data_IF_932888297078
#
_entry.id   IF_932888297078
#
_cell.length_a   1.000
_cell.length_b   1.000
_cell.length_c   1.000
_cell.angle_alpha   90.00
_cell.angle_beta   90.00
_cell.angle_gamma   90.00
#
_symmetry.space_group_name_H-M   'P 1'
#
loop_
_entity.id
_entity.type
_entity.pdbx_description
1 polymer ?
#
# COMPACT_ATOMS: atom_id res chain seq x y z
N UNK A 1 7.89 2.68 16.36
CA UNK A 1 9.04 2.46 15.23
C UNK A 1 8.42 2.38 14.20
N UNK A 2 8.95 3.89 13.34
CA UNK A 2 8.67 4.20 11.90
C UNK A 2 9.78 3.89 11.03
N UNK A 3 9.22 3.10 9.66
CA UNK A 3 10.53 3.07 8.57
C UNK A 3 11.83 3.77 8.42
N UNK A 4 11.65 4.99 8.49
CA UNK A 4 12.49 5.44 8.75
C UNK A 4 13.94 5.55 9.80
N UNK A 5 13.68 5.36 10.42
CA UNK A 5 13.98 4.94 11.89
C UNK A 5 14.93 3.63 12.03
N UNK A 6 14.41 2.50 11.18
CA UNK A 6 15.07 1.71 11.18
C UNK A 6 16.58 1.27 10.02
N UNK A 7 17.26 0.22 9.97
CA UNK A 7 18.27 -0.21 8.44
C UNK A 7 17.15 -1.32 7.97
N UNK A 8 16.06 -1.53 8.14
CA UNK A 8 14.75 -2.36 7.98
C UNK A 8 14.28 -2.19 6.79
N UNK A 9 14.47 -2.34 5.30
CA UNK A 9 13.67 -2.36 4.51
C UNK A 9 12.18 -2.13 4.63
N UNK A 10 11.00 -1.19 4.20
CA UNK A 10 9.33 -1.23 4.52
C UNK A 10 9.30 -1.96 3.75
N UNK A 11 8.11 -2.71 3.71
CA UNK A 11 7.05 -3.22 2.70
C UNK A 11 6.94 -2.39 1.41
N UNK A 12 6.32 -3.30 0.42
CA UNK A 12 5.54 -2.58 -0.43
C UNK A 12 4.50 -1.56 0.09
N UNK A 13 4.35 -0.40 0.25
CA UNK A 13 3.05 0.93 0.20
C UNK A 13 3.12 1.65 -0.88
N UNK A 14 1.70 2.00 -0.49
CA UNK A 14 1.48 3.87 -0.73
C UNK A 14 2.06 4.25 0.41
N UNK A 15 2.23 5.73 -0.07
CA UNK A 15 2.59 7.09 1.30
C UNK A 15 0.96 7.48 1.46
N UNK A 16 0.98 7.65 2.39
CA UNK A 16 -0.19 8.33 3.25
C UNK A 16 -1.62 7.58 3.10
N UNK A 17 -1.85 5.83 3.17
CA UNK A 17 -2.64 5.49 2.46
C UNK A 17 -3.88 5.65 3.75
N UNK A 18 -3.51 5.97 5.11
CA UNK A 18 -4.57 6.04 6.01
C UNK A 18 -4.93 7.77 5.56
N UNK A 19 -4.54 8.50 5.02
CA UNK A 19 -5.39 9.85 4.53
C UNK A 19 -6.60 10.00 3.59
N UNK A 20 -7.52 10.41 4.26
CA UNK A 20 -8.07 10.65 3.26
C UNK A 20 -8.32 11.40 1.66
N UNK A 21 -7.14 12.32 1.81
CA UNK A 21 -6.93 12.74 0.31
C UNK A 21 -4.59 12.07 0.25
N UNK A 22 -4.78 10.87 0.17
CA UNK A 22 -3.03 10.96 0.01
C UNK A 22 -2.19 11.92 -1.17
N UNK A 23 -1.30 11.92 -0.97
CA UNK A 23 -0.67 12.69 -1.74
C UNK A 23 -0.78 12.00 -4.08
N UNK A 24 -0.93 12.60 -4.45
CA UNK A 24 -0.55 12.85 -5.72
C UNK A 24 0.50 12.08 -6.16
N UNK A 25 1.73 12.70 -5.72
CA UNK A 25 2.99 12.64 -5.80
C UNK A 25 3.79 12.99 -4.92
N UNK A 26 4.63 11.69 -4.89
CA UNK A 26 5.83 11.47 -4.29
C UNK A 26 7.29 11.97 -5.07
N UNK A 27 7.60 13.00 -4.11
CA UNK A 27 9.13 12.85 -4.91
C UNK A 27 10.42 12.51 -3.82
N UNK A 28 11.48 11.88 -4.33
CA UNK A 28 12.54 11.29 -3.60
C UNK A 28 13.73 12.03 -4.33
N UNK A 29 15.06 13.04 -3.82
CA UNK A 29 16.09 13.08 -3.55
C UNK A 29 17.23 12.59 -2.94
N UNK A 30 18.07 12.14 -3.59
CA UNK A 30 19.62 11.65 -3.41
C UNK A 30 20.84 12.34 -2.96
N UNK A 31 20.89 12.58 -1.73
CA UNK A 31 21.69 13.61 -1.34
C UNK A 31 23.34 13.20 -1.39
N UNK A 32 22.97 11.94 -0.66
CA UNK A 32 23.94 10.69 -0.81
C UNK A 32 24.04 9.31 -0.77
N UNK A 33 24.68 8.90 -1.70
CA UNK A 33 24.58 7.63 -2.21
C UNK A 33 24.87 6.30 -1.02
N UNK A 34 23.96 5.55 -0.92
CA UNK A 34 24.29 4.52 0.12
C UNK A 34 25.67 3.57 -0.27
N UNK A 35 26.58 3.50 0.59
CA UNK A 35 27.60 2.18 0.26
C UNK A 35 27.45 0.80 -0.63
N UNK A 36 26.23 0.27 1.00
CA UNK A 36 25.57 -0.90 0.49
C UNK A 36 24.18 -0.84 0.56
N UNK A 37 23.28 -1.74 -0.24
CA UNK A 37 21.81 -1.57 -0.30
C UNK A 37 21.67 -0.19 -0.85
N UNK A 38 20.23 0.73 -0.40
CA UNK A 38 19.67 1.80 -1.20
C UNK A 38 19.13 1.87 -2.59
N UNK A 39 18.70 0.42 -2.11
CA UNK A 39 17.88 -0.16 -4.26
C UNK A 39 16.47 0.66 -3.67
N UNK A 40 15.45 0.82 -4.25
CA UNK A 40 14.25 1.35 -4.17
C UNK A 40 13.57 0.65 -5.50
N UNK A 41 11.76 0.08 -5.19
CA UNK A 41 11.20 -0.70 -6.22
C UNK A 41 10.43 -0.21 -6.25
N UNK A 42 9.50 0.16 -7.06
CA UNK A 42 8.80 0.35 -7.90
C UNK A 42 7.62 -0.56 -8.17
N UNK A 43 6.93 -0.55 -8.22
CA UNK A 43 5.50 -1.41 -8.56
C UNK A 43 3.96 -0.88 -9.26
N UNK A 44 4.04 -1.56 -10.36
CA UNK A 44 2.61 -0.43 -11.40
C UNK A 44 1.27 -1.57 -11.00
N UNK A 45 0.60 -1.02 -9.54
CA UNK A 45 -0.32 -1.18 -9.64
C UNK A 45 -1.24 -1.02 -11.12
N UNK A 46 -1.22 -0.65 -11.89
CA UNK A 46 -2.15 -0.50 -12.85
C UNK A 46 -2.05 -2.13 -13.92
N UNK A 47 -1.08 -2.39 -14.02
CA UNK A 47 -0.74 -3.79 -14.25
C UNK A 47 -1.07 -4.65 -13.28
N UNK A 48 -1.21 -4.87 -12.50
CA UNK A 48 -1.24 -5.82 -11.26
C UNK A 48 -3.05 -5.79 -10.90
N UNK A 49 -3.70 -4.43 -11.34
CA UNK A 49 -5.59 -4.46 -11.74
C UNK A 49 -5.53 -4.85 -12.81
N UNK A 50 -4.88 -5.27 -13.86
CA UNK A 50 -5.35 -5.40 -14.81
C UNK A 50 -5.42 -6.81 -15.10
N UNK A 51 -4.19 -7.58 -14.42
CA UNK A 51 -3.69 -9.02 -14.22
C UNK A 51 -5.22 -9.71 -12.88
N UNK A 52 -5.45 -8.79 -12.18
CA UNK A 52 -6.23 -9.30 -11.52
C UNK A 52 -7.93 -9.57 -12.08
N UNK A 53 -8.26 -8.35 -12.95
CA UNK A 53 -9.03 -8.19 -13.32
C UNK A 53 -9.53 -8.94 -14.61
N UNK A 54 -8.68 -9.61 -15.34
CA UNK A 54 -8.35 -10.64 -16.01
C UNK A 54 -8.40 -12.65 -15.52
N UNK A 55 -7.64 -12.44 -14.39
CA UNK A 55 -7.20 -13.89 -14.00
C UNK A 55 -7.87 -14.35 -12.80
N UNK A 56 -8.42 -12.95 -12.08
CA UNK A 56 -8.26 -13.48 -10.52
C UNK A 56 -9.57 -12.31 -9.63
N UNK A 57 -10.82 -12.37 -10.41
CA UNK A 57 -11.87 -11.00 -10.40
C UNK A 57 -12.26 -11.50 -8.85
N UNK A 58 -12.49 -12.48 -8.57
CA UNK A 58 -13.35 -12.71 -6.92
C UNK A 58 -12.45 -11.90 -5.93
N UNK A 59 -10.53 -12.23 -6.03
CA UNK A 59 -10.06 -11.38 -5.37
C UNK A 59 -10.20 -9.89 -5.81
N UNK A 60 -10.16 -9.62 -6.83
CA UNK A 60 -10.53 -7.84 -7.07
C UNK A 60 -11.76 -7.61 -6.53
N UNK A 61 -12.86 -8.42 -6.77
CA UNK A 61 -14.06 -7.50 -6.04
C UNK A 61 -14.06 -7.88 -4.63
N UNK A 62 -13.44 -8.00 -3.70
CA UNK A 62 -13.00 -8.56 -2.28
C UNK A 62 -12.03 -7.08 -2.03
N UNK A 63 -10.84 -6.49 -2.64
CA UNK A 63 -10.27 -5.37 -2.68
C UNK A 63 -10.47 -4.24 -3.51
N UNK A 64 -11.59 -4.19 -3.87
CA UNK A 64 -12.33 -3.29 -4.33
C UNK A 64 -13.85 -2.42 -3.31
N UNK A 65 -13.82 -4.03 -2.18
CA UNK A 65 -14.60 -3.27 -0.80
C UNK A 65 -13.41 -2.79 -0.04
N UNK A 66 -14.60 -1.94 1.23
CA UNK A 66 -13.80 -1.34 2.13
C UNK A 66 -12.99 -2.01 3.36
N UNK A 67 -12.24 -1.42 3.48
CA UNK A 67 -10.66 -1.78 4.50
C UNK A 67 -10.77 -0.74 5.61
N UNK A 68 -10.62 -1.09 7.10
CA UNK A 68 -10.19 -0.40 7.82
C UNK A 68 -8.76 -0.05 7.80
N UNK A 69 -7.99 1.23 7.75
CA UNK A 69 -6.87 1.45 7.77
C UNK A 69 -6.57 2.39 9.26
N UNK A 70 -5.74 2.06 9.84
CA UNK A 70 -5.28 3.04 11.09
C UNK A 70 -4.68 4.20 10.96
N UNK A 71 -5.20 5.45 11.31
CA UNK A 71 -5.05 6.36 10.58
C UNK A 71 -3.69 6.77 11.49
N UNK A 72 -2.87 6.12 12.48
CA UNK A 72 -2.13 6.89 13.16
C UNK A 72 -1.58 8.29 13.87
N UNK A 73 -2.83 8.90 14.65
CA UNK A 73 -2.96 10.18 15.21
C UNK A 73 -3.36 11.26 14.15
N UNK A 74 -3.25 10.87 12.96
CA UNK A 74 -3.57 12.11 11.84
C UNK A 74 -5.51 12.21 12.19
N UNK A 75 -5.48 11.42 12.98
CA UNK A 75 -7.24 12.23 13.62
C UNK A 75 -7.10 12.67 15.34
N UNK A 76 -7.88 13.70 14.70
CA UNK A 76 -8.21 14.98 15.67
C UNK A 76 -9.49 14.42 16.79
N UNK A 77 -10.36 13.64 16.57
CA UNK A 77 -11.20 12.95 16.77
C UNK A 77 -11.09 11.30 17.44
N UNK A 78 -10.79 11.55 18.37
CA UNK A 78 -10.35 10.64 19.60
C UNK A 78 -11.04 9.16 18.84
N UNK A 79 -12.50 9.22 18.41
CA UNK A 79 -13.15 8.46 17.85
C UNK A 79 -12.99 7.66 16.41
N UNK A 80 -12.54 9.24 15.55
CA UNK A 80 -11.69 8.72 14.02
C UNK A 80 -10.77 7.97 13.98
N UNK A 81 -10.43 7.28 14.95
CA UNK A 81 -9.01 6.59 14.49
C UNK A 81 -8.64 5.47 13.51
N UNK A 82 -9.86 5.55 12.22
CA UNK A 82 -9.51 4.27 11.46
C UNK A 82 -10.14 5.02 10.58
N UNK A 83 -9.40 4.55 8.94
CA UNK A 83 -10.00 5.14 7.73
C UNK A 83 -10.90 4.02 7.21
N UNK A 84 -12.28 4.06 6.10
CA UNK A 84 -13.14 3.26 6.14
C UNK A 84 -12.75 3.07 4.54
N UNK A 85 -12.23 2.35 3.69
CA UNK A 85 -11.99 3.07 1.99
C UNK A 85 -11.22 1.82 1.44
N UNK A 86 -11.61 1.66 0.13
CA UNK A 86 -11.40 0.37 -0.49
C UNK A 86 -9.66 0.39 -1.28
N UNK A 87 -9.19 -0.39 -0.84
CA UNK A 87 -7.54 -0.55 -1.75
C UNK A 87 -7.58 0.03 -2.97
N UNK A 88 -8.98 -0.95 -4.08
CA UNK A 88 -8.03 -0.40 -5.11
C UNK A 88 -9.96 0.47 -5.50
N UNK A 89 -9.80 1.17 -6.26
CA UNK A 89 -10.83 2.06 -6.56
C UNK A 89 -10.92 2.25 -8.05
N UNK A 90 -11.84 1.80 -9.02
CA UNK A 90 -11.93 2.41 -10.20
C UNK A 90 -13.25 3.75 -10.67
N UNK A 91 -12.30 4.48 -11.31
CA UNK A 91 -13.42 5.95 -11.68
C UNK A 91 -12.87 5.88 -13.00
N UNK A 92 -13.93 5.80 -13.97
CA UNK A 92 -13.63 5.36 -15.37
C UNK A 92 -12.49 4.35 -15.93
N UNK A 93 -11.12 5.64 -16.85
CA UNK A 93 -10.20 4.62 -16.79
C UNK A 93 -9.11 5.12 -15.31
N UNK A 94 -9.68 5.38 -14.82
CA UNK A 94 -8.34 6.06 -13.36
C UNK A 94 -8.59 5.19 -12.68
N UNK A 95 -7.48 4.20 -12.18
CA UNK A 95 -7.63 3.35 -10.89
C UNK A 95 -6.30 3.85 -9.96
N UNK A 96 -7.25 4.50 -8.88
CA UNK A 96 -6.78 4.58 -7.66
C UNK A 96 -6.44 2.99 -6.77
N UNK A 97 -5.23 3.09 -6.31
CA UNK A 97 -4.50 2.25 -5.16
C UNK A 97 -3.96 2.63 -3.83
N UNK A 98 -4.63 2.40 -2.85
CA UNK A 98 -3.93 2.66 -1.48
C UNK A 98 -3.81 1.23 -0.59
N UNK A 99 -2.49 1.16 -0.05
CA UNK A 99 -1.83 -0.07 0.52
C UNK A 99 -0.77 0.40 1.72
N UNK A 100 -1.25 -0.32 2.74
CA UNK A 100 -0.13 -0.64 3.51
C UNK A 100 -0.79 -1.89 4.62
N UNK A 101 -0.16 -2.74 4.61
CA UNK A 101 -0.45 -4.21 5.05
C UNK A 101 -0.38 -3.82 6.38
N UNK A 102 0.15 -3.32 7.31
CA UNK A 102 0.10 -3.39 8.85
C UNK A 102 -0.73 -2.13 9.05
N UNK A 103 -1.09 -1.65 8.42
CA UNK A 103 -2.14 -0.40 8.71
C UNK A 103 -3.63 -0.98 8.33
N UNK A 104 -3.93 -1.76 7.79
CA UNK A 104 -5.21 -2.84 7.51
C UNK A 104 -5.23 -3.65 8.85
N UNK A 105 -4.26 -4.27 9.03
CA UNK A 105 -4.07 -4.92 10.19
C UNK A 105 -4.79 -4.23 11.84
N UNK A 106 -4.01 -3.13 12.04
CA UNK A 106 -3.99 -2.59 12.97
C UNK A 106 -5.50 -2.01 12.91
N UNK A 107 -6.31 -1.57 11.68
CA UNK A 107 -7.47 -1.27 11.76
C UNK A 107 -8.49 -1.86 11.89
N UNK A 108 -8.47 -2.78 11.73
CA UNK A 108 -9.33 -3.93 12.09
C UNK A 108 -9.20 -4.26 13.53
N UNK A 109 -7.72 -4.41 14.14
CA UNK A 109 -7.78 -4.49 15.50
C UNK A 109 -8.21 -2.90 16.25
N UNK A 110 -7.99 -2.31 16.07
CA UNK A 110 -8.80 -0.64 16.54
C UNK A 110 -10.28 -1.47 16.80
N UNK A 111 -10.91 -1.50 15.35
CA UNK A 111 -12.30 -1.75 15.30
C UNK A 111 -13.09 -2.69 16.31
N UNK A 112 -11.86 -4.20 17.06
CA UNK A 112 -12.33 -5.12 17.05
C UNK A 112 -13.45 -6.04 16.58
N UNK A 113 -12.14 -6.24 15.23
CA UNK A 113 -12.89 -6.98 14.31
C UNK A 113 -11.90 -7.75 13.62
N UNK A 114 -12.44 -8.77 13.23
CA UNK A 114 -11.49 -10.01 12.31
C UNK A 114 -11.82 -9.82 10.88
N UNK A 115 -10.70 -9.71 10.04
CA UNK A 115 -10.58 -9.68 8.46
C UNK A 115 -11.42 -11.14 8.25
N UNK A 116 -12.49 -10.96 7.43
CA UNK A 116 -12.71 -12.86 6.82
C UNK A 116 -11.45 -13.63 6.17
N UNK A 117 -11.92 -14.71 5.64
CA UNK A 117 -11.04 -15.57 4.95
C UNK A 117 -10.97 -15.56 3.83
N UNK A 118 -11.62 -14.07 2.98
CA UNK A 118 -11.40 -13.94 2.13
C UNK A 118 -10.62 -12.63 1.45
N UNK A 119 -10.85 -11.70 2.65
CA UNK A 119 -9.95 -10.43 2.56
C UNK A 119 -8.87 -11.20 2.53
N UNK A 120 -8.64 -11.79 3.81
CA UNK A 120 -6.99 -12.65 4.30
C UNK A 120 -6.29 -13.66 2.57
N UNK A 121 -6.85 -13.54 2.36
CA UNK A 121 -6.67 -14.72 0.58
C UNK A 121 -6.11 -13.88 -0.16
N UNK A 122 -7.05 -12.68 0.23
CA UNK A 122 -7.09 -11.38 -1.48
C UNK A 122 -5.75 -10.63 -0.87
N UNK A 123 -5.14 -10.38 0.45
CA UNK A 123 -4.55 -9.83 0.46
C UNK A 123 -3.25 -10.32 0.62
N UNK A 124 -3.12 -11.56 0.93
CA UNK A 124 -1.72 -12.59 0.69
C UNK A 124 -1.64 -12.62 -0.17
N UNK A 125 -2.80 -12.49 -1.22
CA UNK A 125 -2.21 -12.82 -3.40
C UNK A 125 -1.67 -11.54 -3.24
N UNK A 126 -2.03 -10.42 -2.90
CA UNK A 126 -1.89 -9.21 -3.33
C UNK A 126 -0.48 -8.96 -3.00
N UNK A 127 0.28 -8.98 -1.73
CA UNK A 127 1.54 -8.93 -1.07
C UNK A 127 2.38 -10.01 -2.32
N UNK A 128 2.05 -10.73 -2.48
CA UNK A 128 2.57 -12.03 -3.66
C UNK A 128 2.97 -11.31 -4.74
N UNK A 129 2.08 -10.18 -5.46
CA UNK A 129 2.08 -9.96 -6.51
C UNK A 129 2.62 -8.24 -6.21
N UNK A 130 2.84 -7.89 -5.74
CA UNK A 130 3.50 -6.41 -4.90
C UNK A 130 5.21 -6.88 -5.19
N UNK A 131 5.27 -8.01 -4.14
CA UNK A 131 6.64 -8.59 -4.03
C UNK A 131 7.55 -8.86 -5.52
N UNK A 132 6.40 -9.66 -6.57
CA UNK A 132 6.83 -10.04 -7.93
C UNK A 132 7.49 -9.11 -8.87
N UNK A 133 8.53 -9.45 -9.61
CA UNK A 133 9.65 -9.04 -10.74
C UNK A 133 8.80 -8.73 -11.93
N UNK A 134 7.42 -9.43 -11.72
CA UNK A 134 6.62 -9.27 -13.35
C UNK A 134 6.11 -7.87 -13.42
N UNK A 135 5.60 -7.37 -11.88
CA UNK A 135 5.11 -6.33 -11.61
C UNK A 135 6.02 -4.92 -11.56
N UNK A 136 7.43 -5.10 -10.89
CA UNK A 136 7.81 -4.23 -10.48
C UNK A 136 9.06 -3.91 -11.17
N UNK A 137 9.79 -2.62 -10.59
CA UNK A 137 11.38 -2.31 -11.22
C UNK A 137 12.33 -2.08 -10.19
N UNK A 138 13.59 -2.26 -10.13
CA UNK A 138 14.21 -2.43 -8.91
C UNK A 138 15.62 -1.22 -9.58
N UNK A 139 15.74 0.18 -8.71
CA UNK A 139 16.45 1.22 -9.31
C UNK A 139 17.54 1.36 -7.83
N UNK A 140 18.34 1.87 -7.85
CA UNK A 140 19.22 2.64 -7.00
C UNK A 140 19.33 4.55 -7.41
N UNK A 141 19.05 5.16 -6.83
CA UNK A 141 19.46 6.52 -7.16
C UNK A 141 20.60 7.15 -6.73
N UNK A 142 21.62 7.74 -7.61
CA UNK A 142 22.98 8.43 -7.96
C UNK A 142 22.99 9.55 -6.89
N UNK A 143 23.76 10.37 -6.44
CA UNK A 143 23.60 11.35 -6.07
C UNK A 143 23.49 12.38 -7.24
N UNK A 144 22.60 13.54 -6.39
CA UNK A 144 21.35 14.62 -7.27
C UNK A 144 20.49 13.91 -8.05
N UNK A 145 20.05 12.87 -7.76
CA UNK A 145 19.01 12.22 -8.54
C UNK A 145 17.52 12.85 -8.32
#
# INVERSE_FOLDING_TARGET
MRYHETNLGGSIHTDGPQLNNPPNFVFMACINQAKKGGHSTLVSTKKIYKFLSKNRRNLLKTLTKNFYFEKRGFSKDKGKSVLFKPIFKKNGDKVTFRYLREYIEAGYKIKKKNLTLNQIKSLNYLDNLLSSKKFSINFKLGKGD
#
